data_IF_291604125629
#
_entry.id   IF_291604125629
#
_cell.length_a   1.000
_cell.length_b   1.000
_cell.length_c   1.000
_cell.angle_alpha   90.00
_cell.angle_beta   90.00
_cell.angle_gamma   90.00
#
_symmetry.space_group_name_H-M   'P 1'
#
loop_
_entity.id
_entity.type
_entity.pdbx_description
1 polymer ?
#
# COMPACT_ATOMS: atom_id res chain seq x y z
N UNK A 1 -32.48 -2.67 19.34
CA UNK A 1 -31.77 -1.47 20.16
C UNK A 1 -30.27 -0.85 19.47
N UNK A 2 -29.66 -2.39 20.07
CA UNK A 2 -28.16 -2.14 19.78
C UNK A 2 -27.62 -2.48 18.89
N UNK A 3 -28.51 -3.48 17.99
CA UNK A 3 -28.25 -3.65 16.23
C UNK A 3 -28.78 -2.24 15.63
N UNK A 4 -29.16 -1.73 16.26
CA UNK A 4 -29.80 -0.41 15.21
C UNK A 4 -28.79 0.65 15.31
N UNK A 5 -28.33 0.71 16.49
CA UNK A 5 -27.21 1.45 16.75
C UNK A 5 -25.84 1.15 16.39
N UNK A 6 -25.41 0.40 16.23
CA UNK A 6 -24.44 -0.74 15.24
C UNK A 6 -24.56 -0.32 13.49
N UNK A 7 -25.47 -0.04 13.30
CA UNK A 7 -26.07 -0.29 11.93
C UNK A 7 -25.77 1.38 11.69
N UNK A 8 -25.98 2.34 12.50
CA UNK A 8 -26.22 4.01 12.28
C UNK A 8 -24.75 4.36 11.95
N UNK A 9 -23.55 3.15 12.38
CA UNK A 9 -21.97 3.87 12.84
C UNK A 9 -21.38 4.14 12.08
N UNK A 10 -21.55 2.25 10.96
CA UNK A 10 -20.88 2.06 9.40
C UNK A 10 -21.83 2.37 8.58
N UNK A 11 -22.12 3.93 8.20
CA UNK A 11 -22.51 3.92 6.95
C UNK A 11 -20.78 4.34 6.27
N UNK A 12 -20.91 3.07 4.38
CA UNK A 12 -19.51 2.85 4.34
C UNK A 12 -19.23 4.50 3.25
N UNK A 13 -18.00 4.63 3.29
CA UNK A 13 -17.73 6.34 3.29
C UNK A 13 -16.60 5.97 1.66
N UNK A 14 -17.09 6.51 0.60
CA UNK A 14 -15.96 6.68 -0.21
C UNK A 14 -14.51 6.86 -0.53
N UNK A 15 -13.97 6.79 -0.90
CA UNK A 15 -13.07 7.48 -1.38
C UNK A 15 -12.99 8.83 -1.68
N UNK A 16 -14.17 8.67 -3.36
CA UNK A 16 -14.24 9.59 -3.92
C UNK A 16 -14.89 11.21 -2.97
N UNK A 17 -15.42 10.63 -1.94
CA UNK A 17 -16.08 11.82 -1.07
C UNK A 17 -15.21 12.47 -0.62
N UNK A 18 -14.36 11.58 0.11
CA UNK A 18 -12.93 11.96 0.92
C UNK A 18 -11.75 13.20 -0.32
N UNK A 19 -12.07 13.41 -1.79
CA UNK A 19 -11.26 13.60 -2.57
C UNK A 19 -9.84 13.67 -2.86
N UNK A 20 -9.83 11.59 -2.38
CA UNK A 20 -8.75 11.02 -2.54
C UNK A 20 -8.87 9.93 -3.88
N UNK A 21 -8.19 9.63 -4.55
CA UNK A 21 -7.77 9.25 -6.12
C UNK A 21 -7.42 7.43 -5.39
N UNK A 22 -7.79 6.54 -6.77
CA UNK A 22 -7.10 5.23 -6.39
C UNK A 22 -5.66 4.95 -7.09
N UNK A 23 -4.97 4.13 -6.68
CA UNK A 23 -3.35 4.02 -7.89
C UNK A 23 -3.55 3.76 -9.57
N UNK A 24 -4.68 3.15 -10.34
CA UNK A 24 -4.89 2.42 -11.38
C UNK A 24 -3.91 4.15 -12.20
N UNK A 25 -4.88 4.72 -12.59
CA UNK A 25 -4.41 5.79 -13.39
C UNK A 25 -2.89 6.09 -12.94
N UNK A 26 -2.46 6.47 -11.78
CA UNK A 26 -1.36 7.18 -11.22
C UNK A 26 -0.42 6.49 -11.70
N UNK A 27 -1.00 5.25 -11.67
CA UNK A 27 0.92 4.03 -11.70
C UNK A 27 0.51 3.58 -13.56
N UNK A 28 -0.58 4.11 -14.30
CA UNK A 28 -0.57 3.29 -15.87
C UNK A 28 0.29 5.13 -16.73
N UNK A 29 0.20 6.00 -15.57
CA UNK A 29 0.93 7.33 -16.21
C UNK A 29 2.49 7.32 -15.49
N UNK A 30 2.77 6.74 -14.17
CA UNK A 30 4.06 6.31 -13.86
C UNK A 30 4.93 5.39 -14.53
N UNK A 31 3.84 4.47 -14.98
CA UNK A 31 4.64 3.22 -16.58
C UNK A 31 5.16 3.79 -17.46
N UNK A 32 4.15 4.38 -17.88
CA UNK A 32 4.31 5.28 -19.28
C UNK A 32 5.26 6.41 -19.46
N UNK A 33 5.32 6.82 -18.54
CA UNK A 33 6.60 7.85 -18.07
C UNK A 33 7.58 7.48 -17.51
N UNK A 34 8.06 6.73 -17.37
CA UNK A 34 9.26 6.05 -16.80
C UNK A 34 9.51 6.24 -14.66
N UNK A 35 8.68 6.65 -14.53
CA UNK A 35 9.21 7.48 -12.82
C UNK A 35 8.33 6.28 -12.09
N UNK A 36 8.67 6.75 -10.95
CA UNK A 36 8.31 5.86 -9.79
C UNK A 36 7.40 6.89 -9.08
N UNK A 37 6.45 6.17 -8.20
CA UNK A 37 5.34 7.51 -6.92
C UNK A 37 5.93 6.85 -5.48
N UNK A 38 6.00 7.83 -4.91
CA UNK A 38 6.52 7.63 -3.35
C UNK A 38 5.34 7.30 -2.62
N UNK A 39 5.59 5.95 -1.90
CA UNK A 39 4.31 5.53 -1.01
C UNK A 39 5.42 5.77 0.77
N UNK A 40 4.66 6.98 1.77
CA UNK A 40 4.97 6.87 2.66
C UNK A 40 4.17 6.62 3.74
N UNK A 41 4.52 5.57 4.85
CA UNK A 41 4.04 5.87 6.18
C UNK A 41 3.99 7.07 6.96
N UNK A 42 2.80 7.08 7.18
CA UNK A 42 2.04 8.12 8.71
C UNK A 42 1.90 7.63 9.99
N UNK A 43 1.83 8.10 10.56
CA UNK A 43 1.46 7.92 11.76
C UNK A 43 0.22 9.09 12.91
N UNK A 44 0.88 10.65 12.24
CA UNK A 44 0.65 11.02 13.11
C UNK A 44 0.39 12.81 11.79
N UNK A 45 -0.53 13.97 12.32
CA UNK A 45 -0.37 14.90 11.60
C UNK A 45 0.78 15.81 11.43
N UNK A 46 2.12 15.84 11.69
CA UNK A 46 3.39 16.46 11.84
C UNK A 46 3.77 15.81 10.27
N UNK A 47 4.38 14.59 10.27
CA UNK A 47 4.01 13.21 9.21
C UNK A 47 3.35 13.82 8.33
N UNK A 48 2.04 13.76 8.46
CA UNK A 48 1.18 14.17 6.92
C UNK A 48 1.70 15.52 6.18
N UNK A 49 1.61 16.23 7.32
CA UNK A 49 2.02 17.84 6.67
C UNK A 49 2.88 18.16 5.92
N UNK A 50 4.09 17.01 6.70
CA UNK A 50 5.18 17.15 5.46
C UNK A 50 5.58 16.52 4.58
N UNK A 51 4.53 15.51 4.38
CA UNK A 51 4.46 14.62 3.02
C UNK A 51 3.42 15.82 1.74
N UNK A 52 2.74 16.49 2.44
CA UNK A 52 1.25 17.02 2.02
C UNK A 52 2.60 17.70 0.95
N UNK A 53 2.80 18.71 2.38
CA UNK A 53 3.87 19.77 1.44
C UNK A 53 5.25 19.66 0.33
N UNK A 54 5.94 18.15 0.60
CA UNK A 54 6.83 17.80 -0.26
C UNK A 54 5.87 17.32 -1.36
N UNK A 55 4.93 16.89 -1.52
CA UNK A 55 4.49 16.47 -2.85
C UNK A 55 3.87 17.27 -3.78
N UNK A 56 2.98 18.99 -3.07
CA UNK A 56 3.02 20.08 -3.34
C UNK A 56 4.00 20.58 -4.30
N UNK A 57 5.17 20.61 -3.57
CA UNK A 57 6.12 21.72 -3.42
C UNK A 57 6.86 21.03 -5.04
N UNK A 58 6.81 19.67 -4.97
CA UNK A 58 7.44 18.77 -6.24
C UNK A 58 6.54 18.87 -7.17
N UNK A 59 5.11 19.05 -6.73
CA UNK A 59 4.24 18.52 -7.91
C UNK A 59 4.16 17.02 -8.19
N UNK A 60 4.23 16.31 -7.02
CA UNK A 60 4.65 14.74 -7.82
C UNK A 60 2.69 14.25 -6.43
N UNK A 61 2.35 12.91 -7.52
CA UNK A 61 1.75 12.35 -6.75
C UNK A 61 2.27 12.01 -5.51
N UNK A 62 1.44 11.06 -4.51
CA UNK A 62 1.79 10.29 -3.60
C UNK A 62 0.93 9.38 -3.07
N UNK A 63 1.39 8.28 -2.67
CA UNK A 63 0.30 7.22 -1.50
C UNK A 63 0.83 7.55 -0.26
N UNK A 64 -0.33 7.86 0.34
CA UNK A 64 -0.26 7.75 2.23
C UNK A 64 -0.06 6.64 2.54
N UNK A 65 0.48 5.50 3.52
CA UNK A 65 0.20 4.71 3.85
C UNK A 65 0.11 4.38 5.53
N UNK A 66 -0.97 3.69 5.68
CA UNK A 66 -1.19 3.30 6.90
C UNK A 66 -0.44 1.93 7.18
N UNK A 67 -0.31 1.35 7.97
CA UNK A 67 -0.29 0.02 8.54
C UNK A 67 -1.12 -0.15 9.67
N UNK A 68 -1.75 -1.48 10.15
CA UNK A 68 -2.17 -1.68 10.80
C UNK A 68 -1.85 -1.38 12.10
N UNK A 69 -0.60 -1.23 12.82
CA UNK A 69 -0.44 -0.80 13.84
C UNK A 69 -0.56 1.06 14.07
N UNK A 70 -0.62 1.37 12.79
CA UNK A 70 -0.69 3.24 12.87
C UNK A 70 -2.14 3.19 12.36
N UNK A 71 -2.89 2.51 12.16
CA UNK A 71 -4.21 2.78 11.92
C UNK A 71 -4.85 2.24 13.57
N UNK A 72 -4.48 1.39 14.39
CA UNK A 72 -4.67 1.35 15.93
C UNK A 72 -4.46 2.51 16.72
N UNK A 73 -3.08 2.81 16.09
CA UNK A 73 -2.49 3.79 17.05
C UNK A 73 -3.50 5.03 16.96
N UNK A 74 -3.64 5.44 15.68
CA UNK A 74 -4.05 6.84 15.77
C UNK A 74 -5.81 7.13 15.47
N UNK A 75 -6.13 5.75 15.59
CA UNK A 75 -7.49 5.42 15.44
C UNK A 75 -8.39 5.97 14.39
N UNK A 76 -9.15 4.75 13.76
CA UNK A 76 -9.59 4.52 12.04
C UNK A 76 -10.42 5.92 11.79
N UNK A 77 -11.40 6.77 12.71
CA UNK A 77 -12.04 7.80 12.46
C UNK A 77 -11.50 8.84 12.50
N UNK A 78 -9.88 9.40 12.87
CA UNK A 78 -9.20 10.09 12.97
C UNK A 78 -8.57 9.90 11.85
N UNK A 79 -7.79 9.21 10.99
CA UNK A 79 -7.40 8.65 9.98
C UNK A 79 -7.83 8.93 8.89
N UNK A 80 -9.40 8.98 8.67
CA UNK A 80 -10.56 9.52 7.66
C UNK A 80 -10.02 10.86 7.30
N UNK A 81 -10.28 11.69 8.61
CA UNK A 81 -10.51 12.85 8.66
C UNK A 81 -9.40 13.69 8.13
N UNK A 82 -8.07 13.20 8.90
CA UNK A 82 -6.62 13.21 8.61
C UNK A 82 -6.26 13.11 7.03
N UNK A 83 -6.92 11.93 6.31
CA UNK A 83 -6.65 12.05 5.06
C UNK A 83 -7.21 12.91 4.54
N UNK A 84 -8.92 13.07 4.20
CA UNK A 84 -9.99 14.07 4.00
C UNK A 84 -8.98 15.68 3.71
N UNK A 85 -8.36 15.43 5.30
CA UNK A 85 -7.85 17.29 5.23
C UNK A 85 -6.36 17.28 4.68
N UNK A 86 -5.94 16.04 4.43
CA UNK A 86 -4.63 16.60 3.62
C UNK A 86 -4.95 16.85 2.19
N UNK A 87 -6.35 15.77 1.66
CA UNK A 87 -6.42 16.56 0.15
C UNK A 87 -7.00 18.01 0.53
N UNK A 88 -7.41 18.89 1.49
CA UNK A 88 -8.12 19.81 1.14
C UNK A 88 -6.66 21.01 1.91
N UNK A 89 -5.66 20.39 2.23
CA UNK A 89 -4.71 21.33 2.63
C UNK A 89 -3.50 21.55 1.49
N UNK A 90 -3.41 20.36 0.66
CA UNK A 90 -2.85 20.38 -0.49
C UNK A 90 -3.53 21.09 -1.66
N UNK A 91 -4.81 21.68 -1.77
CA UNK A 91 -5.75 22.55 -2.49
C UNK A 91 -5.39 23.69 -1.63
N UNK A 92 -5.20 24.31 -0.73
CA UNK A 92 -4.36 25.59 0.56
C UNK A 92 -3.56 25.81 -0.29
N UNK A 93 -2.47 24.64 -0.41
CA UNK A 93 -0.89 25.22 -1.39
C UNK A 93 -0.64 25.03 -2.03
N UNK A 94 -2.07 25.37 -2.99
CA UNK A 94 -2.13 25.68 -4.89
C UNK A 94 -2.05 24.33 -5.11
N UNK A 95 -2.57 23.49 -5.05
CA UNK A 95 -2.50 21.96 -5.62
C UNK A 95 -4.29 22.21 -5.93
N UNK A 96 -4.71 22.04 -7.27
CA UNK A 96 -6.23 22.41 -7.76
C UNK A 96 -6.49 20.98 -7.71
N UNK A 97 -5.74 20.10 -8.43
CA UNK A 97 -5.87 18.47 -8.15
C UNK A 97 -5.02 17.31 -7.53
N UNK A 98 -5.20 17.57 -6.55
CA UNK A 98 -4.55 16.63 -5.33
C UNK A 98 -4.80 15.20 -5.98
N UNK A 99 -3.16 14.29 -6.28
CA UNK A 99 -3.21 12.94 -6.53
C UNK A 99 -2.58 12.45 -5.22
N UNK A 100 -3.42 12.03 -4.52
CA UNK A 100 -3.28 11.23 -3.06
C UNK A 100 -3.75 10.34 -3.01
N UNK A 101 -3.23 8.88 -3.22
CA UNK A 101 -3.87 7.63 -2.28
C UNK A 101 -3.46 7.62 -0.81
N UNK A 102 -4.65 7.24 -0.06
CA UNK A 102 -4.58 6.45 0.72
C UNK A 102 -5.00 5.10 0.82
N UNK A 103 -3.73 4.34 1.18
CA UNK A 103 -3.44 2.78 1.19
C UNK A 103 -3.14 2.41 2.48
N UNK A 104 -3.43 1.36 2.60
CA UNK A 104 -3.19 0.23 3.90
C UNK A 104 -2.11 -0.33 3.03
N UNK A 105 -1.24 -0.63 4.09
CA UNK A 105 0.25 -1.26 4.34
C UNK A 105 -0.24 -2.50 4.57
N UNK A 106 0.36 -3.51 4.08
CA UNK A 106 0.63 -4.81 4.82
C UNK A 106 -0.86 -5.19 5.61
N UNK A 107 -1.93 -5.51 4.64
CA UNK A 107 -3.27 -6.03 5.59
C UNK A 107 -3.05 -7.17 6.08
N UNK A 108 -2.99 -7.81 6.86
CA UNK A 108 -3.04 -9.29 6.98
C UNK A 108 -4.60 -10.16 6.97
N UNK A 109 -5.66 -9.25 6.22
CA UNK A 109 -7.03 -10.84 6.56
C UNK A 109 -7.32 -9.84 5.82
N UNK A 110 -8.66 -10.14 5.20
CA UNK A 110 -9.76 -9.73 4.49
C UNK A 110 -10.59 -8.66 5.27
N UNK A 111 -10.79 -9.32 6.70
CA UNK A 111 -11.65 -8.12 7.57
C UNK A 111 -11.22 -7.19 7.56
N UNK A 112 -9.75 -6.78 7.68
CA UNK A 112 -8.97 -5.53 7.95
C UNK A 112 -9.11 -4.93 6.33
N UNK A 113 -8.98 -5.35 5.48
CA UNK A 113 -8.82 -4.76 4.23
C UNK A 113 -10.05 -3.95 3.96
N UNK A 114 -11.65 -4.74 4.38
CA UNK A 114 -12.71 -5.10 3.83
C UNK A 114 -13.15 -3.44 4.66
N UNK A 115 -12.76 -3.54 6.33
CA UNK A 115 -12.98 -2.64 7.14
C UNK A 115 -12.02 -1.11 6.48
N UNK A 116 -11.11 -0.81 5.87
CA UNK A 116 -10.26 -0.06 5.84
C UNK A 116 -11.24 0.48 4.00
N UNK A 117 -11.86 -0.38 3.35
CA UNK A 117 -12.65 -0.07 2.26
C UNK A 117 -13.25 0.85 2.40
N UNK A 118 -14.65 0.50 3.67
CA UNK A 118 -15.72 1.13 4.19
C UNK A 118 -15.56 2.05 4.70
N UNK A 119 -13.95 2.35 5.06
CA UNK A 119 -13.93 3.65 5.58
C UNK A 119 -13.05 5.05 4.74
N UNK A 120 -13.46 4.65 3.25
CA UNK A 120 -12.99 4.97 2.27
C UNK A 120 -11.10 5.15 2.11
N UNK A 121 -10.35 4.44 2.32
CA UNK A 121 -9.32 3.61 1.63
C UNK A 121 -9.49 3.68 0.20
N UNK A 122 -8.98 4.36 -0.51
CA UNK A 122 -8.82 4.54 -2.10
C UNK A 122 -7.65 3.19 -2.93
N UNK A 123 -6.46 2.22 -1.83
CA UNK A 123 -6.45 1.30 -2.18
C UNK A 123 -6.04 0.21 -0.78
N UNK A 124 -6.08 -0.50 -1.18
CA UNK A 124 -5.24 -1.79 0.25
C UNK A 124 -4.90 -2.82 -0.25
N UNK A 125 -3.34 -2.91 0.21
CA UNK A 125 -2.51 -4.26 -0.05
C UNK A 125 -2.91 -5.43 1.24
N UNK A 126 -3.40 -6.52 0.62
CA UNK A 126 -3.22 -7.97 1.46
C UNK A 126 -2.17 -8.68 1.00
N UNK A 127 -1.61 -9.19 2.26
CA UNK A 127 -0.26 -9.54 2.64
C UNK A 127 -0.37 -11.48 2.79
N UNK A 128 -0.55 -11.82 1.72
CA UNK A 128 -0.25 -13.36 2.02
C UNK A 128 0.52 -14.03 1.76
N UNK A 129 1.46 -13.74 1.12
CA UNK A 129 3.14 -14.16 1.25
C UNK A 129 3.37 -15.22 1.90
N UNK A 130 3.58 -15.02 3.28
CA UNK A 130 3.67 -16.14 4.40
C UNK A 130 2.45 -17.63 4.35
N UNK A 131 1.56 -17.04 3.39
CA UNK A 131 0.80 -18.85 3.23
C UNK A 131 1.19 -19.47 2.02
N UNK A 132 0.34 -20.71 1.88
CA UNK A 132 1.14 -21.15 0.35
C UNK A 132 -0.04 -20.79 -0.37
N UNK A 133 1.00 -20.86 -1.91
CA UNK A 133 0.97 -20.64 -3.00
C UNK A 133 -0.46 -20.34 -3.18
N UNK A 134 -1.38 -21.48 -3.45
CA UNK A 134 -3.23 -21.57 -3.66
C UNK A 134 -4.08 -20.78 -2.47
N UNK A 135 -3.32 -20.46 -1.08
CA UNK A 135 -3.81 -19.68 -0.02
C UNK A 135 -4.06 -18.45 -0.63
N UNK A 136 -2.89 -17.82 -0.94
CA UNK A 136 -1.94 -16.60 -1.24
C UNK A 136 -3.60 -16.03 -2.46
N UNK A 137 -3.23 -16.65 -3.15
CA UNK A 137 -4.53 -16.59 -4.65
C UNK A 137 -5.74 -16.61 -3.89
N UNK A 138 -5.88 -17.53 -3.55
CA UNK A 138 -7.64 -17.38 -2.80
C UNK A 138 -7.82 -16.16 -2.14
N UNK A 139 -6.87 -15.97 -1.01
CA UNK A 139 -7.15 -14.68 -0.09
C UNK A 139 -7.12 -13.44 -1.17
N UNK A 140 -5.92 -13.39 -2.20
CA UNK A 140 -5.62 -12.05 -2.63
C UNK A 140 -7.11 -11.69 -3.76
N UNK A 141 -7.30 -12.78 -4.19
CA UNK A 141 -8.91 -12.71 -5.20
C UNK A 141 -9.93 -12.55 -4.32
N UNK A 142 -10.13 -12.82 -3.15
CA UNK A 142 -11.36 -12.72 -2.43
C UNK A 142 -11.48 -11.23 -1.78
N UNK A 143 -9.83 -10.13 -1.67
CA UNK A 143 -9.82 -9.01 -1.20
C UNK A 143 -10.16 -7.79 -2.93
N UNK A 144 -9.73 -8.87 -3.72
CA UNK A 144 -10.05 -7.87 -5.22
C UNK A 144 -11.30 -8.06 -5.52
N UNK A 145 -12.15 -9.47 -5.25
CA UNK A 145 -13.91 -9.39 -5.62
C UNK A 145 -14.22 -8.41 -4.74
N UNK A 146 -14.24 -8.09 -3.68
CA UNK A 146 -14.52 -6.66 -2.44
C UNK A 146 -14.57 -5.70 -2.69
N UNK A 147 -13.18 -5.47 -3.48
CA UNK A 147 -12.66 -4.19 -3.28
C UNK A 147 -13.05 -3.42 -4.90
N UNK A 148 -13.24 -3.98 -5.96
CA UNK A 148 -13.20 -3.76 -7.62
C UNK A 148 -15.16 -3.29 -7.84
N UNK A 149 -15.77 -3.86 -6.17
CA UNK A 149 -17.49 -3.29 -6.56
C UNK A 149 -17.45 -1.79 -6.09
N UNK A 150 -15.86 -1.31 -5.70
CA UNK A 150 -15.93 0.07 -4.98
C UNK A 150 -15.22 0.89 -6.03
N UNK A 151 -14.49 0.41 -6.75
CA UNK A 151 -13.78 0.89 -8.09
C UNK A 151 -12.05 0.89 -6.54
N UNK A 152 -11.52 0.17 -5.62
CA UNK A 152 -10.88 0.68 -4.95
C UNK A 152 -9.57 -0.24 -5.17
N UNK A 153 -8.37 0.00 -5.39
CA UNK A 153 -7.47 -1.16 -5.94
C UNK A 153 -6.89 -1.83 -4.93
N UNK A 154 -6.31 -3.03 -5.33
CA UNK A 154 -5.47 -3.95 -4.52
C UNK A 154 -4.33 -4.16 -5.14
N UNK A 155 -3.05 -4.66 -4.17
CA UNK A 155 -2.49 -4.90 -4.08
C UNK A 155 -2.07 -6.46 -3.13
N UNK A 156 -1.13 -6.97 -3.99
CA UNK A 156 -0.72 -8.78 -3.86
C UNK A 156 0.65 -8.80 -3.45
N UNK A 157 1.03 -9.39 -2.65
CA UNK A 157 2.57 -9.58 -2.29
C UNK A 157 2.86 -11.23 -2.98
N UNK A 158 4.24 -11.48 -3.22
CA UNK A 158 4.47 -12.43 -4.09
C UNK A 158 6.57 -12.37 -3.18
N UNK A 159 6.46 -13.67 -2.93
CA UNK A 159 7.85 -13.54 -2.05
C UNK A 159 8.21 -13.30 -0.24
N UNK A 160 8.91 -13.05 -0.35
CA UNK A 160 9.18 -12.71 1.54
C UNK A 160 10.54 -11.78 1.80
N UNK A 161 10.13 -10.43 1.93
CA UNK A 161 11.51 -9.39 2.26
C UNK A 161 11.74 -9.70 3.62
N UNK A 162 12.56 -9.80 3.81
CA UNK A 162 13.62 -9.97 5.37
C UNK A 162 13.79 -8.32 5.99
N UNK A 163 13.67 -8.73 7.31
CA UNK A 163 13.85 -7.18 7.55
C UNK A 163 12.48 -6.92 8.98
N UNK A 164 12.76 -5.91 9.26
CA UNK A 164 11.33 -5.13 10.45
C UNK A 164 10.56 -4.27 9.96
N UNK A 165 9.85 -3.77 9.49
CA UNK A 165 8.54 -2.94 9.34
C UNK A 165 7.38 -3.26 10.18
N UNK A 166 7.19 -2.19 11.36
CA UNK A 166 6.10 -2.12 12.19
C UNK A 166 5.64 -3.77 12.77
N UNK A 167 4.85 -3.97 12.23
CA UNK A 167 3.89 -5.99 12.89
C UNK A 167 5.31 -6.76 12.16
N UNK A 168 5.50 -6.32 11.13
CA UNK A 168 5.71 -7.45 9.51
C UNK A 168 7.72 -7.73 10.19
N UNK A 169 7.42 -8.71 10.03
CA UNK A 169 9.14 -9.26 10.25
C UNK A 169 9.21 -10.57 9.47
N UNK A 170 10.40 -10.92 8.78
CA UNK A 170 10.97 -11.83 8.37
C UNK A 170 12.39 -12.51 8.84
N UNK A 171 13.14 -13.44 9.07
CA UNK A 171 14.35 -13.54 9.10
C UNK A 171 15.18 -14.07 7.52
N UNK A 172 14.61 -14.27 6.63
CA UNK A 172 15.14 -15.13 5.77
C UNK A 172 14.48 -14.13 4.52
N UNK A 173 14.73 -13.92 3.47
CA UNK A 173 14.18 -13.75 2.01
C UNK A 173 13.70 -14.68 1.19
N UNK A 174 12.36 -14.73 0.80
CA UNK A 174 11.73 -15.84 -0.38
C UNK A 174 11.63 -15.27 -1.75
N UNK A 175 12.54 -15.19 -2.79
CA UNK A 175 12.48 -14.27 -3.83
C UNK A 175 11.41 -14.61 -4.65
N UNK A 176 10.96 -13.28 -5.56
CA UNK A 176 9.60 -13.47 -6.37
C UNK A 176 10.28 -14.50 -7.65
N UNK A 177 9.46 -15.70 -7.66
CA UNK A 177 9.16 -16.33 -9.01
C UNK A 177 8.74 -15.73 -10.07
N UNK A 178 9.51 -14.98 -11.25
CA UNK A 178 8.61 -14.05 -12.24
C UNK A 178 7.82 -15.21 -13.01
N UNK A 179 7.63 -16.68 -13.15
CA UNK A 179 6.72 -17.15 -13.87
C UNK A 179 5.74 -17.11 -12.82
N UNK A 180 5.31 -17.31 -11.72
CA UNK A 180 4.60 -17.46 -10.31
C UNK A 180 3.80 -15.77 -10.62
N UNK A 181 4.40 -15.04 -11.15
CA UNK A 181 3.48 -13.65 -11.31
C UNK A 181 2.77 -13.41 -12.46
N UNK A 182 2.76 -14.23 -13.22
CA UNK A 182 2.19 -14.16 -14.78
C UNK A 182 0.19 -15.10 -14.37
N UNK A 183 0.69 -16.22 -13.27
CA UNK A 183 -0.32 -16.71 -13.08
C UNK A 183 -0.58 -16.44 -12.00
N UNK A 184 -0.45 -15.76 -10.89
CA UNK A 184 -0.72 -15.00 -9.59
C UNK A 184 -1.58 -13.52 -10.33
N UNK A 185 -1.25 -12.67 -10.81
CA UNK A 185 -1.53 -11.68 -11.10
C UNK A 185 -3.30 -11.77 -12.23
N UNK A 186 -3.29 -13.05 -12.73
CA UNK A 186 -4.28 -13.24 -13.86
C UNK A 186 -5.23 -13.79 -12.93
N UNK A 187 -4.98 -14.84 -11.92
CA UNK A 187 -5.71 -15.42 -11.47
C UNK A 187 -6.22 -14.45 -10.04
N UNK A 188 -6.22 -13.36 -9.62
CA UNK A 188 -6.50 -13.09 -8.68
C UNK A 188 -6.63 -11.59 -9.08
N UNK A 189 -6.43 -11.28 -10.26
CA UNK A 189 -6.91 -9.77 -10.67
C UNK A 189 -6.27 -8.96 -10.11
N UNK A 190 -5.26 -8.72 -9.14
CA UNK A 190 -4.91 -8.01 -8.41
C UNK A 190 -4.62 -6.28 -9.15
N UNK A 191 -4.05 -5.17 -8.69
CA UNK A 191 -3.96 -4.04 -9.24
C UNK A 191 -2.51 -3.53 -9.55
N UNK A 192 -1.61 -3.96 -8.30
CA UNK A 192 -0.48 -4.15 -8.52
C UNK A 192 0.24 -5.29 -7.36
N UNK A 193 1.57 -5.49 -7.10
CA UNK A 193 1.99 -6.66 -6.82
C UNK A 193 3.37 -6.35 -5.77
N UNK A 194 3.50 -6.42 -4.93
CA UNK A 194 4.68 -6.33 -4.06
C UNK A 194 5.70 -7.43 -4.06
N UNK A 195 6.98 -7.24 -4.85
CA UNK A 195 7.76 -8.37 -5.09
C UNK A 195 8.90 -8.43 -4.22
N UNK A 196 9.40 -9.58 -3.83
CA UNK A 196 11.04 -9.83 -3.48
C UNK A 196 12.13 -9.76 -4.11
N UNK A 197 13.06 -9.27 -4.40
CA UNK A 197 13.91 -8.35 -5.73
C UNK A 197 15.37 -8.48 -4.88
N UNK A 198 15.83 -8.66 -3.66
CA UNK A 198 16.93 -8.54 -2.99
C UNK A 198 16.95 -7.09 -2.37
N UNK A 199 15.81 -6.12 -2.06
CA UNK A 199 15.45 -4.86 -1.59
C UNK A 199 14.95 -5.54 0.39
N UNK A 200 15.12 -4.74 0.99
CA UNK A 200 14.78 -5.32 3.04
C UNK A 200 14.03 -4.24 3.90
N UNK A 201 12.81 -4.59 4.07
CA UNK A 201 12.54 -3.62 5.30
C UNK A 201 13.18 -2.93 6.46
N UNK A 202 12.80 -1.76 6.50
CA UNK A 202 13.64 -1.18 7.81
C UNK A 202 14.84 -0.31 7.25
N UNK A 203 15.69 0.03 8.26
CA UNK A 203 16.57 0.93 8.51
C UNK A 203 17.79 0.14 8.17
N UNK A 204 17.53 -1.14 8.30
CA UNK A 204 18.67 -2.17 7.76
C UNK A 204 19.08 -2.11 6.25
N UNK A 205 20.13 -1.83 5.53
CA UNK A 205 20.46 -2.46 4.52
C UNK A 205 21.75 -2.76 4.25
N UNK A 206 21.48 -4.12 3.23
CA UNK A 206 23.22 -4.69 2.97
C UNK A 206 23.90 -3.12 3.12
N UNK A 207 25.11 -3.96 3.84
CA UNK A 207 26.57 -3.29 3.59
C UNK A 207 27.40 -3.78 2.38
N UNK A 208 28.37 -2.66 1.89
CA UNK A 208 29.12 -2.80 0.55
C UNK A 208 29.69 -4.89 0.85
N UNK A 209 30.22 -4.84 1.92
CA UNK A 209 30.86 -6.04 2.41
C UNK A 209 30.37 -7.41 2.18
N UNK A 210 28.85 -7.34 2.44
CA UNK A 210 28.05 -8.44 2.46
C UNK A 210 27.19 -8.74 1.06
N UNK A 211 27.73 -7.26 -0.49
CA UNK A 211 27.38 -7.57 -1.07
C UNK A 211 28.15 -8.13 -2.42
N UNK A 212 27.94 -8.93 -3.25
CA UNK A 212 29.38 -9.04 -4.71
C UNK A 212 29.00 -8.58 -5.84
N UNK A 213 29.52 -8.75 -6.54
CA UNK A 213 29.79 -8.08 -7.81
C UNK A 213 29.62 -9.37 -8.85
N UNK A 214 28.18 -9.02 -9.71
CA UNK A 214 27.68 -10.02 -10.17
C UNK A 214 28.32 -10.28 -11.54
N UNK A 215 28.94 -11.80 -12.17
CA UNK A 215 30.13 -11.58 -12.91
C UNK A 215 29.20 -10.94 -14.23
N UNK A 216 27.94 -11.71 -14.80
CA UNK A 216 27.03 -11.29 -15.87
C UNK A 216 26.91 -9.51 -16.03
N UNK A 217 26.98 -9.23 -14.89
CA UNK A 217 26.33 -7.64 -15.31
C UNK A 217 27.40 -6.40 -14.94
N UNK A 218 28.28 -6.70 -14.30
CA UNK A 218 29.28 -5.89 -12.88
C UNK A 218 28.63 -5.16 -12.29
N UNK A 219 27.35 -5.38 -12.20
CA UNK A 219 26.96 -4.59 -10.95
C UNK A 219 26.94 -4.98 -9.63
N UNK A 220 27.04 -3.96 -8.47
CA UNK A 220 26.82 -4.67 -7.17
C UNK A 220 25.40 -5.57 -6.74
N UNK A 221 25.25 -6.82 -5.90
CA UNK A 221 24.13 -7.27 -5.91
C UNK A 221 23.69 -7.36 -4.49
N UNK A 222 23.06 -7.46 -3.85
CA UNK A 222 22.69 -8.33 -2.60
C UNK A 222 23.28 -9.94 -2.45
N UNK A 223 23.59 -10.02 -1.38
CA UNK A 223 23.67 -11.80 -1.23
C UNK A 223 22.12 -12.57 -1.51
N UNK A 224 22.71 -13.36 -2.04
CA UNK A 224 21.57 -14.59 -2.04
C UNK A 224 21.01 -15.15 -1.19
#
# INVERSE_FOLDING_TARGET
QEELLTLIYYKMVSYKELGLVNTKEMFAKAIKGGYAIPAFNFNNMEQLQAIVKASVETKSPVILQVSKGARNYANQTLLRYMAQGAVEYAKELGCEHPQIVLHLDHGDSFELCKSCIDMGFSSVMIDGSHLPYEENVALTKKVVDYAHQFDVTVEGELGVLAGVEDEVSAEHHTYTDPEEVIDFATRTGCDSLAISIGTSHGAYKFTPEQCHIDPATGRMVPPP
#
